data_IF_176561639649
#
_entry.id   IF_176561639649
#
_cell.length_a   1.000
_cell.length_b   1.000
_cell.length_c   1.000
_cell.angle_alpha   90.00
_cell.angle_beta   90.00
_cell.angle_gamma   90.00
#
_symmetry.space_group_name_H-M   'P 1'
#
loop_
_entity.id
_entity.type
_entity.pdbx_description
1 polymer ?
#
# COMPACT_ATOMS: atom_id res chain seq x y z
N UNK A 1 3.60 -11.81 -4.01
CA UNK A 1 3.66 -10.58 -5.05
C UNK A 1 5.63 -10.03 -4.33
N UNK A 2 5.91 -9.24 -4.80
CA UNK A 2 7.28 -8.54 -3.95
C UNK A 2 7.20 -7.44 -3.47
N UNK A 3 7.59 -7.42 -2.45
CA UNK A 3 7.34 -5.50 -1.90
C UNK A 3 7.20 -4.71 -2.70
N UNK A 4 8.72 -4.94 -3.93
CA UNK A 4 8.32 -3.77 -4.81
C UNK A 4 7.05 -3.53 -5.85
N UNK A 5 6.41 -4.73 -6.31
CA UNK A 5 5.64 -4.47 -6.85
C UNK A 5 4.45 -3.95 -5.61
N UNK A 6 4.26 -3.85 -4.54
CA UNK A 6 3.55 -3.64 -3.92
C UNK A 6 3.86 -2.08 -4.02
N UNK A 7 4.79 -1.27 -3.79
CA UNK A 7 5.31 -0.22 -3.43
C UNK A 7 4.80 0.74 -5.02
N UNK A 8 5.49 -0.35 -6.26
CA UNK A 8 4.92 0.25 -7.54
C UNK A 8 3.63 0.72 -7.58
N UNK A 9 2.52 0.01 -7.47
CA UNK A 9 1.08 -0.20 -7.46
C UNK A 9 0.80 0.74 -6.91
N UNK A 10 1.23 1.15 -5.47
CA UNK A 10 0.79 2.08 -4.60
C UNK A 10 1.12 3.78 -4.90
N UNK A 11 2.39 3.66 -5.62
CA UNK A 11 2.97 5.16 -5.93
C UNK A 11 2.12 5.31 -7.19
N UNK A 12 1.69 4.38 -8.28
CA UNK A 12 0.96 4.64 -9.16
C UNK A 12 -0.70 5.08 -8.71
N UNK A 13 -1.31 4.48 -8.12
CA UNK A 13 -2.28 4.73 -7.56
C UNK A 13 -2.79 6.41 -6.52
N UNK A 14 -1.61 6.51 -6.02
CA UNK A 14 -0.96 8.07 -5.30
C UNK A 14 -1.31 9.30 -6.57
N UNK A 15 -0.42 8.61 -7.54
CA UNK A 15 -0.10 9.86 -8.31
C UNK A 15 -1.51 9.97 -9.58
N UNK A 16 -2.36 8.75 -9.43
CA UNK A 16 -3.28 9.00 -10.55
C UNK A 16 -4.48 9.26 -9.72
N UNK A 17 -4.76 8.91 -8.17
CA UNK A 17 -6.37 9.63 -7.41
C UNK A 17 -5.71 9.98 -6.34
N UNK A 18 -4.36 10.24 -5.89
CA UNK A 18 -4.07 10.85 -4.69
C UNK A 18 -4.10 9.42 -3.40
N UNK A 19 -4.31 9.86 -2.32
CA UNK A 19 -4.60 8.58 -1.12
C UNK A 19 -4.93 9.51 0.36
N UNK A 20 -6.00 9.35 1.33
CA UNK A 20 -6.05 9.90 2.67
C UNK A 20 -4.62 9.76 3.50
N UNK A 21 -4.51 8.70 4.06
CA UNK A 21 -3.64 8.26 5.02
C UNK A 21 -3.18 6.65 4.41
N UNK A 22 -1.85 6.06 5.06
CA UNK A 22 -1.61 4.69 4.65
C UNK A 22 -2.08 3.93 4.87
N UNK A 23 -3.14 3.54 5.77
CA UNK A 23 -4.42 2.28 6.04
C UNK A 23 -5.27 2.30 5.07
N UNK A 24 -5.72 3.55 4.60
CA UNK A 24 -6.44 3.63 3.51
C UNK A 24 -5.99 3.39 2.13
N UNK A 25 -4.79 3.85 1.48
CA UNK A 25 -3.69 2.76 0.90
C UNK A 25 -3.72 1.50 0.61
N UNK A 26 -3.25 1.13 1.90
CA UNK A 26 -2.95 -0.28 1.83
C UNK A 26 -4.48 -0.92 2.29
N UNK A 27 -5.44 -0.57 2.53
CA UNK A 27 -6.53 -1.19 2.43
C UNK A 27 -6.87 -1.28 0.88
N UNK A 28 -6.64 -0.76 0.26
CA UNK A 28 -7.13 -0.44 -0.83
C UNK A 28 -6.45 -1.54 -2.53
N UNK A 29 -4.92 -1.60 -1.73
CA UNK A 29 -4.57 -2.65 -1.86
C UNK A 29 -4.70 -4.23 -1.74
N UNK A 30 -5.02 -4.25 -0.27
CA UNK A 30 -5.38 -5.60 -0.38
C UNK A 30 -7.01 -5.74 -0.96
N UNK A 31 -7.87 -5.26 -0.88
CA UNK A 31 -9.15 -5.28 -1.37
C UNK A 31 -9.26 -5.94 -2.99
N UNK A 32 -8.23 -4.56 -3.61
CA UNK A 32 -8.01 -5.37 -5.01
C UNK A 32 -7.40 -6.25 -5.21
N UNK A 33 -6.77 -7.23 -4.08
CA UNK A 33 -6.23 -8.17 -4.46
C UNK A 33 -6.61 -9.48 -4.16
N UNK A 34 -7.25 -9.16 -3.09
CA UNK A 34 -8.56 -10.08 -2.65
C UNK A 34 -7.75 -10.83 -1.31
N UNK A 35 -6.67 -9.74 -0.58
CA UNK A 35 -5.95 -10.00 0.40
C UNK A 35 -6.47 -9.81 1.78
N UNK A 36 -7.49 -10.96 2.34
CA UNK A 36 -8.19 -10.61 3.30
C UNK A 36 -7.57 -11.49 4.70
N UNK A 37 -6.46 -12.46 4.54
CA UNK A 37 -5.92 -13.14 5.62
C UNK A 37 -5.01 -12.08 6.14
N UNK A 38 -4.83 -11.73 7.30
CA UNK A 38 -4.17 -11.54 8.04
C UNK A 38 -2.63 -11.94 8.21
N UNK A 39 -2.65 -13.01 8.33
CA UNK A 39 -1.41 -13.78 8.79
C UNK A 39 -0.53 -13.86 7.34
N UNK A 40 -1.91 -13.86 6.06
CA UNK A 40 -0.76 -13.44 5.06
C UNK A 40 0.62 -12.70 5.14
N UNK A 41 1.65 -13.05 4.69
CA UNK A 41 3.08 -12.29 4.55
C UNK A 41 2.99 -11.21 3.14
N UNK A 42 2.07 -11.87 2.84
CA UNK A 42 1.77 -10.11 1.91
C UNK A 42 0.14 -9.10 2.47
N UNK A 43 0.12 -9.26 3.65
CA UNK A 43 -0.83 -8.28 4.25
C UNK A 43 0.12 -7.43 5.13
N UNK A 44 1.36 -7.48 5.72
CA UNK A 44 2.72 -7.54 6.55
C UNK A 44 3.31 -6.52 5.54
N UNK A 45 3.48 -6.86 4.33
CA UNK A 45 4.25 -5.86 2.98
C UNK A 45 3.37 -5.10 3.01
N UNK A 46 2.18 -5.08 2.76
CA UNK A 46 1.52 -4.54 2.69
C UNK A 46 1.04 -2.90 3.34
N UNK A 47 1.09 -3.21 4.39
CA UNK A 47 1.26 -2.35 5.25
C UNK A 47 2.53 -1.58 5.59
N UNK A 48 3.27 -2.00 5.44
CA UNK A 48 4.97 -2.00 5.63
C UNK A 48 5.14 -0.59 4.26
N UNK A 49 4.66 -1.25 2.95
CA UNK A 49 4.65 -0.49 2.00
C UNK A 49 3.74 1.30 1.89
N UNK A 50 2.04 0.79 2.54
CA UNK A 50 1.33 1.88 2.96
C UNK A 50 2.21 2.66 3.39
N UNK A 51 3.02 2.27 4.59
CA UNK A 51 3.59 3.74 5.70
C UNK A 51 4.53 3.84 4.85
N UNK A 52 5.30 3.05 4.22
CA UNK A 52 6.72 4.16 3.21
C UNK A 52 6.50 5.14 2.46
N UNK A 53 5.22 4.58 1.36
CA UNK A 53 4.88 5.89 0.76
C UNK A 53 4.13 6.66 1.21
N UNK A 54 3.23 7.11 2.57
CA UNK A 54 2.55 8.04 3.51
C UNK A 54 3.74 8.70 3.84
N UNK A 55 4.85 7.98 4.13
CA UNK A 55 6.25 8.75 4.54
C UNK A 55 6.60 9.55 3.07
N UNK A 56 7.26 8.89 2.06
CA UNK A 56 7.60 9.88 1.19
C UNK A 56 6.97 10.31 1.08
N UNK A 57 5.66 10.52 0.80
CA UNK A 57 4.47 11.94 0.05
C UNK A 57 4.31 12.73 1.37
N UNK A 58 4.25 13.10 2.38
CA UNK A 58 3.76 13.71 3.82
C UNK A 58 5.40 14.33 4.17
N UNK A 59 6.82 13.58 4.01
CA UNK A 59 7.82 14.23 4.39
C UNK A 59 8.03 15.77 3.67
N UNK A 60 7.82 16.19 4.51
CA UNK A 60 8.42 17.84 4.10
C UNK A 60 10.02 17.66 3.67
#
# INVERSE_FOLDING_TARGET
>A
MTEEQIVKWMREKVKQEGFKDAASLAREFLDSHHITNVLDPEFSKTMDAGFRIAKEVYSL
#
